data_IF_606052940841
#
_entry.id   IF_606052940841
#
_cell.length_a   1.000
_cell.length_b   1.000
_cell.length_c   1.000
_cell.angle_alpha   90.00
_cell.angle_beta   90.00
_cell.angle_gamma   90.00
#
_symmetry.space_group_name_H-M   'P 1'
#
loop_
_entity.id
_entity.type
_entity.pdbx_description
1 polymer ?
#
# COMPACT_ATOMS: atom_id res chain seq x y z
N UNK A 1 12.19 50.76 60.18
CA UNK A 1 11.55 50.76 61.84
C UNK A 1 11.42 49.28 61.60
N UNK A 2 11.15 48.47 62.06
CA UNK A 2 11.35 47.57 63.47
C UNK A 2 10.21 46.17 63.22
N UNK A 3 11.15 45.17 62.76
CA UNK A 3 11.79 44.18 64.10
C UNK A 3 10.63 43.35 64.67
N UNK A 4 10.45 42.34 64.11
CA UNK A 4 10.23 41.79 65.03
C UNK A 4 9.54 39.80 65.18
N UNK A 5 10.00 39.48 65.46
CA UNK A 5 10.63 37.91 66.06
C UNK A 5 9.60 36.75 65.71
N UNK A 6 10.33 35.60 65.76
CA UNK A 6 10.93 34.65 66.64
C UNK A 6 10.20 33.75 67.41
N UNK A 7 10.63 32.36 66.75
CA UNK A 7 9.83 31.21 67.74
C UNK A 7 9.03 30.64 68.33
N UNK A 8 9.21 29.83 67.78
CA UNK A 8 7.84 28.03 68.64
C UNK A 8 7.35 27.52 67.56
N UNK A 9 7.54 26.40 67.42
CA UNK A 9 8.16 25.34 68.13
C UNK A 9 8.62 23.86 67.75
N UNK A 10 9.42 23.69 67.97
CA UNK A 10 9.84 22.76 68.62
C UNK A 10 9.39 21.72 69.30
N UNK A 11 9.04 20.50 68.57
CA UNK A 11 8.58 19.17 69.43
C UNK A 11 7.57 18.82 68.86
N UNK A 12 7.81 17.87 68.03
CA UNK A 12 7.16 16.12 68.01
C UNK A 12 7.65 15.65 67.01
N UNK A 13 9.02 15.49 67.32
CA UNK A 13 9.64 14.16 66.55
C UNK A 13 9.45 12.92 67.83
N UNK A 14 9.06 11.80 66.98
CA UNK A 14 8.79 10.41 67.55
C UNK A 14 7.86 10.06 67.72
N UNK A 15 7.45 8.81 66.90
CA UNK A 15 6.74 7.76 66.82
C UNK A 15 6.05 7.26 65.72
N UNK A 16 6.97 6.42 65.25
CA UNK A 16 6.03 5.33 64.74
C UNK A 16 7.29 4.97 63.43
N UNK A 17 8.59 4.35 64.18
CA UNK A 17 8.89 3.51 62.99
C UNK A 17 8.42 1.83 63.20
N UNK A 18 7.41 1.58 62.21
CA UNK A 18 7.36 0.58 62.07
C UNK A 18 8.09 -0.47 60.91
N UNK A 19 8.42 -1.31 60.75
CA UNK A 19 9.57 -1.94 59.63
C UNK A 19 8.46 -2.90 58.89
N UNK A 20 8.02 -2.01 57.69
CA UNK A 20 7.34 -2.79 56.80
C UNK A 20 7.97 -3.61 56.07
N UNK A 21 7.22 -5.12 56.09
CA UNK A 21 7.77 -6.37 55.66
C UNK A 21 7.54 -6.20 54.59
N UNK A 22 8.77 -6.13 54.06
CA UNK A 22 8.73 -6.53 51.92
C UNK A 22 8.21 -8.14 52.42
N UNK A 23 7.08 -8.08 51.83
CA UNK A 23 6.60 -9.34 51.88
C UNK A 23 8.03 -9.53 50.42
N UNK A 24 8.76 -10.71 50.19
CA UNK A 24 8.77 -11.10 48.41
C UNK A 24 7.85 -12.04 48.00
N UNK A 25 6.99 -10.91 47.10
CA UNK A 25 6.65 -11.79 46.19
C UNK A 25 7.44 -11.79 45.14
N UNK A 26 7.07 -13.17 44.71
CA UNK A 26 8.50 -13.38 43.82
C UNK A 26 8.06 -12.68 42.77
N UNK A 27 9.27 -12.49 42.07
CA UNK A 27 10.02 -12.61 40.42
C UNK A 27 9.69 -13.83 39.45
N UNK A 28 7.95 -13.44 39.11
CA UNK A 28 7.81 -14.64 38.15
C UNK A 28 8.38 -13.51 36.64
N UNK A 29 9.14 -14.42 36.27
CA UNK A 29 9.93 -13.93 34.94
C UNK A 29 8.03 -13.92 34.49
N UNK A 30 7.31 -12.38 33.97
CA UNK A 30 6.64 -12.30 32.72
C UNK A 30 7.36 -13.35 31.54
N UNK A 31 6.47 -14.22 31.02
CA UNK A 31 6.74 -15.36 30.27
C UNK A 31 6.26 -14.28 29.10
N UNK A 32 7.32 -13.88 28.52
CA UNK A 32 6.80 -13.04 27.12
C UNK A 32 6.28 -14.16 26.25
N UNK A 33 4.96 -13.97 26.43
CA UNK A 33 4.35 -14.26 25.69
C UNK A 33 4.72 -14.36 23.82
N UNK A 34 4.32 -15.31 22.91
CA UNK A 34 5.63 -15.34 22.01
C UNK A 34 4.93 -14.15 21.06
N UNK A 35 6.29 -13.58 20.62
CA UNK A 35 5.42 -12.43 19.77
C UNK A 35 4.94 -13.16 18.64
N UNK A 36 3.86 -13.04 17.85
CA UNK A 36 3.21 -13.99 16.99
C UNK A 36 4.01 -13.21 15.68
N UNK A 37 4.56 -14.23 14.83
CA UNK A 37 4.88 -13.24 13.96
C UNK A 37 4.13 -13.36 13.21
N UNK A 38 3.37 -12.00 12.89
CA UNK A 38 2.26 -11.90 11.86
C UNK A 38 3.12 -11.98 10.76
N UNK A 39 2.47 -13.24 9.78
CA UNK A 39 3.44 -13.70 8.95
C UNK A 39 2.50 -12.59 7.72
N UNK A 40 3.42 -12.08 7.14
CA UNK A 40 3.12 -10.27 6.68
C UNK A 40 2.50 -10.77 5.17
N UNK A 41 2.10 -12.28 4.90
CA UNK A 41 1.47 -13.43 3.59
C UNK A 41 -0.42 -12.86 4.29
N UNK A 42 -0.86 -12.64 5.41
CA UNK A 42 -2.36 -12.90 5.80
C UNK A 42 -2.74 -11.12 5.72
N UNK A 43 -1.93 -10.44 5.38
CA UNK A 43 -2.39 -9.19 5.38
C UNK A 43 -3.02 -8.66 4.08
N UNK A 44 -2.36 -9.21 3.05
CA UNK A 44 -2.97 -8.79 1.91
C UNK A 44 -4.76 -9.51 1.27
N UNK A 45 -5.00 -10.53 2.17
CA UNK A 45 -6.09 -11.23 1.72
C UNK A 45 -6.90 -11.10 2.50
N UNK A 46 -7.02 -9.29 2.56
CA UNK A 46 -8.22 -8.41 3.28
C UNK A 46 -9.26 -8.39 2.27
N UNK A 47 -10.50 -8.81 2.59
CA UNK A 47 -12.06 -9.14 1.77
C UNK A 47 -12.37 -8.22 0.09
N UNK A 48 -11.55 -7.03 0.33
CA UNK A 48 -11.79 -5.88 -1.30
C UNK A 48 -10.37 -6.74 -2.20
N UNK A 49 -9.31 -7.37 -1.83
CA UNK A 49 -8.62 -7.46 -2.50
C UNK A 49 -9.39 -8.82 -4.01
N UNK A 50 -10.01 -9.84 -3.75
CA UNK A 50 -10.30 -10.56 -4.52
C UNK A 50 -11.48 -9.86 -5.58
N UNK A 51 -11.80 -8.88 -5.12
CA UNK A 51 -12.77 -8.00 -5.70
C UNK A 51 -12.14 -7.36 -6.76
N UNK A 52 -11.44 -6.77 -5.62
CA UNK A 52 -10.65 -5.76 -7.04
C UNK A 52 -9.66 -6.50 -8.44
N UNK A 53 -9.24 -7.86 -7.70
CA UNK A 53 -8.32 -8.28 -9.21
C UNK A 53 -9.67 -8.91 -9.69
N UNK A 54 -10.61 -9.59 -9.60
CA UNK A 54 -11.50 -9.61 -10.21
C UNK A 54 -12.28 -8.72 -11.04
N UNK A 55 -12.71 -7.39 -10.91
CA UNK A 55 -13.28 -6.44 -11.98
C UNK A 55 -11.75 -5.77 -12.38
N UNK A 56 -10.80 -6.04 -12.44
CA UNK A 56 -9.26 -5.91 -13.36
C UNK A 56 -9.28 -6.59 -14.24
N UNK A 57 -9.77 -7.86 -13.97
CA UNK A 57 -9.52 -8.91 -14.87
C UNK A 57 -10.78 -8.58 -15.59
N UNK A 58 -11.89 -8.31 -15.55
CA UNK A 58 -13.12 -8.27 -16.27
C UNK A 58 -12.61 -7.03 -17.13
N UNK A 59 -12.57 -5.92 -16.31
CA UNK A 59 -11.71 -4.75 -17.27
C UNK A 59 -11.08 -5.15 -18.15
N UNK A 60 -9.84 -5.93 -18.10
CA UNK A 60 -8.93 -6.58 -19.09
C UNK A 60 -9.54 -7.39 -20.31
N UNK A 61 -10.34 -7.62 -20.13
CA UNK A 61 -11.26 -8.43 -20.92
C UNK A 61 -12.59 -7.72 -21.80
N UNK A 62 -13.04 -7.02 -21.22
CA UNK A 62 -13.77 -5.78 -21.88
C UNK A 62 -13.34 -5.13 -22.89
N UNK A 63 -12.01 -4.80 -22.21
CA UNK A 63 -11.17 -4.01 -23.30
C UNK A 63 -10.63 -4.91 -24.41
N UNK A 64 -10.00 -6.36 -24.67
CA UNK A 64 -9.65 -7.24 -25.47
C UNK A 64 -10.77 -7.58 -26.29
N UNK A 65 -12.39 -7.44 -26.17
CA UNK A 65 -13.32 -7.51 -27.02
C UNK A 65 -13.40 -6.46 -27.49
N UNK A 66 -13.33 -5.16 -27.11
CA UNK A 66 -13.33 -3.81 -27.85
C UNK A 66 -12.32 -3.41 -29.00
N UNK A 67 -11.06 -4.11 -28.56
CA UNK A 67 -9.87 -4.47 -29.52
C UNK A 67 -10.30 -5.12 -30.57
N UNK A 68 -10.65 -6.40 -30.46
CA UNK A 68 -11.51 -7.43 -31.18
C UNK A 68 -12.24 -6.84 -32.21
N UNK A 69 -13.49 -5.78 -31.58
CA UNK A 69 -14.31 -5.50 -32.42
C UNK A 69 -14.08 -4.56 -33.38
N UNK A 70 -12.67 -3.59 -32.84
CA UNK A 70 -12.09 -2.37 -33.53
C UNK A 70 -10.99 -2.95 -34.67
N UNK A 71 -10.66 -4.17 -34.69
CA UNK A 71 -9.69 -5.11 -35.14
C UNK A 71 -10.26 -5.86 -36.58
N UNK A 72 -11.26 -6.05 -36.45
CA UNK A 72 -12.00 -6.68 -37.31
C UNK A 72 -12.02 -7.09 -39.08
N UNK A 73 -11.04 -5.74 -39.15
CA UNK A 73 -10.77 -5.69 -41.04
C UNK A 73 -9.46 -5.74 -40.76
N UNK A 74 -8.46 -6.39 -40.12
CA UNK A 74 -7.16 -6.48 -39.60
C UNK A 74 -6.95 -8.19 -39.48
N UNK A 75 -6.17 -8.75 -40.37
CA UNK A 75 -5.86 -10.07 -40.23
C UNK A 75 -5.23 -10.48 -38.53
N UNK A 76 -5.90 -10.70 -38.01
CA UNK A 76 -5.59 -10.33 -36.71
C UNK A 76 -5.86 -12.02 -36.32
N UNK A 77 -5.11 -12.54 -35.61
CA UNK A 77 -5.90 -14.09 -35.04
C UNK A 77 -6.70 -13.27 -33.64
N UNK A 78 -8.08 -13.28 -33.30
CA UNK A 78 -8.54 -13.24 -32.23
C UNK A 78 -7.92 -13.02 -31.23
N UNK A 79 -6.89 -13.95 -30.52
CA UNK A 79 -6.58 -14.45 -29.01
C UNK A 79 -5.68 -13.17 -28.81
N UNK A 80 -4.93 -12.51 -29.83
CA UNK A 80 -4.06 -11.38 -29.51
C UNK A 80 -4.32 -10.38 -28.87
N UNK A 81 -5.42 -9.56 -29.30
CA UNK A 81 -5.94 -8.66 -28.34
C UNK A 81 -6.16 -8.61 -26.96
N UNK A 82 -6.72 -10.35 -26.13
CA UNK A 82 -6.94 -10.58 -25.04
C UNK A 82 -5.55 -11.11 -24.66
N UNK A 83 -4.39 -11.27 -25.19
CA UNK A 83 -2.96 -11.48 -24.69
C UNK A 83 -2.61 -9.61 -24.37
N UNK A 84 -2.87 -9.17 -25.27
CA UNK A 84 -2.16 -7.46 -25.00
C UNK A 84 -2.67 -6.91 -23.86
N UNK A 85 -3.85 -7.09 -23.51
CA UNK A 85 -5.02 -6.64 -22.60
C UNK A 85 -4.38 -7.36 -20.79
N UNK A 86 -4.93 -8.36 -20.98
CA UNK A 86 -4.41 -9.16 -20.00
C UNK A 86 -3.31 -9.28 -19.24
N UNK A 87 -2.26 -9.44 -20.28
CA UNK A 87 -0.62 -9.54 -19.98
C UNK A 87 -0.45 -8.16 -19.09
N UNK A 88 -1.15 -6.97 -19.50
CA UNK A 88 -1.05 -5.74 -18.95
C UNK A 88 -1.70 -5.48 -17.58
N UNK A 89 -2.74 -6.00 -17.68
CA UNK A 89 -3.54 -6.09 -16.13
C UNK A 89 -2.79 -6.96 -14.96
N UNK A 90 -2.59 -8.48 -15.77
CA UNK A 90 -1.74 -9.41 -14.93
C UNK A 90 -0.58 -8.53 -13.86
N UNK A 91 0.72 -7.70 -15.02
CA UNK A 91 1.57 -7.48 -14.58
C UNK A 91 1.68 -5.92 -13.60
N UNK A 92 -0.08 -5.03 -13.75
CA UNK A 92 -0.07 -4.16 -12.93
C UNK A 92 -1.10 -4.74 -11.69
N UNK A 93 -1.79 -5.37 -11.59
CA UNK A 93 -2.15 -6.54 -10.57
C UNK A 93 -0.80 -6.98 -9.51
N UNK A 94 0.71 -7.50 -10.24
CA UNK A 94 1.52 -7.90 -9.32
C UNK A 94 2.27 -6.85 -9.19
N UNK A 95 2.20 -5.64 -9.32
CA UNK A 95 3.21 -4.08 -9.11
C UNK A 95 1.94 -3.19 -8.19
N UNK A 96 0.76 -3.61 -7.86
CA UNK A 96 -0.06 -2.54 -7.13
C UNK A 96 0.63 -2.91 -5.93
N UNK A 97 1.30 -4.23 -4.61
CA UNK A 97 2.18 -4.00 -3.74
C UNK A 97 2.90 -2.36 -3.66
N UNK A 98 3.63 -2.56 -4.80
CA UNK A 98 4.66 -0.93 -4.76
C UNK A 98 4.26 0.00 -4.64
N UNK A 99 2.93 0.65 -5.24
CA UNK A 99 2.27 1.15 -5.15
C UNK A 99 1.38 1.97 -3.78
N UNK A 100 0.85 0.57 -2.98
CA UNK A 100 0.29 0.75 -1.78
C UNK A 100 1.43 0.80 -0.37
N UNK A 101 3.09 0.29 -0.68
CA UNK A 101 4.22 0.65 -0.01
C UNK A 101 4.45 1.68 -0.29
N UNK A 102 4.52 2.40 -1.59
CA UNK A 102 4.89 3.80 -1.36
C UNK A 102 3.67 4.99 -0.73
N UNK A 103 2.91 4.93 -1.24
CA UNK A 103 1.67 5.74 -0.90
C UNK A 103 1.71 5.55 0.81
N UNK A 104 2.24 4.39 1.83
CA UNK A 104 2.63 4.07 2.88
C UNK A 104 3.96 5.16 3.62
N UNK A 105 4.91 4.98 2.55
CA UNK A 105 6.15 5.87 2.89
C UNK A 105 6.00 7.16 2.83
N UNK A 106 5.40 7.71 1.93
CA UNK A 106 5.43 9.04 1.24
C UNK A 106 3.55 9.24 1.17
N UNK A 107 3.06 9.34 2.24
CA UNK A 107 1.40 9.52 2.89
C UNK A 107 1.59 11.37 1.60
N UNK A 108 0.17 11.14 0.98
CA UNK A 108 0.13 11.96 0.01
C UNK A 108 -0.81 13.61 1.44
N UNK A 109 -1.34 13.14 2.39
CA UNK A 109 -1.19 14.04 3.29
C UNK A 109 -0.20 14.49 4.58
N UNK A 110 0.94 14.28 4.00
CA UNK A 110 2.47 14.40 4.61
C UNK A 110 2.52 15.83 4.03
N UNK A 111 3.72 16.24 4.90
CA UNK A 111 4.29 17.75 4.34
C UNK A 111 5.79 17.34 4.33
N UNK A 112 6.91 17.62 3.83
CA UNK A 112 6.45 18.86 2.70
C UNK A 112 6.04 18.37 1.43
N UNK A 113 4.86 18.72 0.42
CA UNK A 113 4.88 18.23 -0.45
C UNK A 113 5.54 18.14 -1.77
N UNK A 114 6.47 19.11 -1.88
CA UNK A 114 7.48 18.92 -2.99
C UNK A 114 8.12 17.44 -2.72
N UNK A 115 8.36 16.96 -1.53
CA UNK A 115 9.02 15.59 -1.51
C UNK A 115 8.18 14.46 -1.80
N UNK A 116 7.00 14.60 -1.62
CA UNK A 116 5.90 13.56 -2.11
C UNK A 116 5.45 13.24 -3.27
N UNK A 117 5.47 14.45 -4.30
CA UNK A 117 5.45 14.77 -5.56
C UNK A 117 6.45 14.63 -6.39
N UNK A 118 7.69 14.35 -5.57
CA UNK A 118 9.26 13.93 -6.01
C UNK A 118 9.41 12.53 -5.63
N UNK A 119 8.61 12.35 -5.00
CA UNK A 119 8.90 10.72 -5.12
C UNK A 119 7.95 10.01 -5.41
N UNK A 120 6.39 10.34 -5.49
CA UNK A 120 5.77 9.72 -6.25
C UNK A 120 5.94 9.65 -7.93
N UNK A 121 6.28 11.03 -8.42
CA UNK A 121 6.71 10.63 -9.76
C UNK A 121 8.35 10.47 -10.18
N UNK A 122 8.89 9.44 -9.33
CA UNK A 122 10.21 8.79 -9.58
C UNK A 122 9.43 7.35 -9.37
N UNK A 123 9.01 6.88 -8.76
CA UNK A 123 8.20 5.64 -8.16
C UNK A 123 7.29 5.61 -9.40
N UNK A 124 6.62 6.52 -10.22
CA UNK A 124 5.39 6.30 -11.32
C UNK A 124 6.34 5.74 -13.10
N UNK A 125 7.67 6.35 -12.71
CA UNK A 125 8.44 6.37 -14.13
C UNK A 125 8.99 4.64 -13.77
N UNK A 126 9.52 4.56 -12.69
CA UNK A 126 10.29 3.05 -12.12
C UNK A 126 8.76 2.01 -12.45
N UNK A 127 7.68 2.00 -12.17
CA UNK A 127 6.62 1.98 -12.09
C UNK A 127 6.66 1.23 -13.61
N UNK A 128 6.13 2.03 -14.11
CA UNK A 128 6.15 2.12 -15.66
C UNK A 128 7.42 1.10 -16.81
N UNK A 129 8.79 1.60 -16.27
CA UNK A 129 9.72 0.68 -16.85
C UNK A 129 9.65 -0.51 -16.68
N UNK A 130 9.51 -1.10 -15.00
CA UNK A 130 9.05 -2.37 -14.77
C UNK A 130 7.88 -3.12 -15.66
N UNK A 131 6.98 -2.23 -15.65
CA UNK A 131 5.58 -2.55 -15.96
C UNK A 131 5.48 -3.04 -17.63
N UNK A 132 6.03 -2.21 -18.50
CA UNK A 132 6.67 -2.04 -19.60
C UNK A 132 7.28 -3.30 -20.25
N UNK A 133 8.82 -3.73 -19.45
CA UNK A 133 9.30 -4.17 -19.65
C UNK A 133 8.63 -6.05 -19.08
N UNK A 134 8.06 -6.48 -18.15
CA UNK A 134 7.37 -6.81 -17.88
C UNK A 134 6.51 -7.68 -18.46
N UNK A 135 5.42 -7.26 -18.85
CA UNK A 135 4.55 -6.77 -20.10
C UNK A 135 5.41 -7.40 -21.25
N UNK A 136 6.24 -6.99 -21.88
CA UNK A 136 6.29 -7.46 -23.28
C UNK A 136 7.14 -8.49 -22.96
N UNK A 137 7.99 -9.01 -22.02
CA UNK A 137 8.44 -10.46 -21.91
C UNK A 137 7.06 -11.54 -21.82
N UNK A 138 5.97 -11.31 -20.99
CA UNK A 138 4.94 -12.05 -21.19
C UNK A 138 4.88 -12.52 -22.20
N UNK A 139 4.22 -10.85 -23.12
CA UNK A 139 4.01 -11.26 -24.37
C UNK A 139 4.93 -12.04 -25.32
N UNK A 140 6.42 -11.67 -25.01
CA UNK A 140 7.17 -12.67 -26.00
C UNK A 140 6.76 -14.28 -25.69
N UNK A 141 6.87 -14.03 -24.54
CA UNK A 141 6.88 -15.90 -24.19
C UNK A 141 5.26 -16.36 -24.49
N UNK A 142 4.11 -16.01 -23.98
CA UNK A 142 2.96 -16.17 -24.91
C UNK A 142 3.04 -16.62 -26.55
N UNK A 143 3.47 -15.64 -27.11
CA UNK A 143 3.42 -15.67 -28.93
C UNK A 143 4.68 -16.81 -29.22
N UNK A 144 5.71 -17.06 -28.38
CA UNK A 144 6.35 -18.46 -29.04
C UNK A 144 6.03 -19.41 -28.48
N UNK A 145 5.42 -19.60 -27.11
CA UNK A 145 4.26 -20.92 -27.33
C UNK A 145 3.23 -20.94 -28.42
N UNK A 146 2.59 -19.87 -28.71
CA UNK A 146 1.51 -20.11 -29.90
C UNK A 146 1.95 -20.43 -31.18
N UNK A 147 3.48 -20.29 -31.74
CA UNK A 147 4.40 -20.39 -32.48
C UNK A 147 4.28 -19.21 -33.23
N UNK A 148 3.93 -17.78 -32.74
CA UNK A 148 4.08 -17.13 -33.24
C UNK A 148 5.03 -15.87 -33.40
N UNK A 149 5.28 -14.59 -33.95
CA UNK A 149 6.37 -13.53 -32.68
C UNK A 149 5.82 -12.25 -32.39
N UNK A 150 6.11 -11.83 -31.22
CA UNK A 150 5.54 -10.53 -30.77
C UNK A 150 6.81 -9.32 -30.88
N UNK A 151 6.63 -8.21 -31.89
CA UNK A 151 7.44 -7.28 -31.95
C UNK A 151 6.75 -6.04 -31.20
N UNK A 152 7.35 -5.29 -30.36
CA UNK A 152 6.86 -4.12 -29.88
C UNK A 152 7.05 -2.92 -30.56
N UNK A 153 8.25 -3.11 -32.00
CA UNK A 153 8.49 -1.83 -32.41
C UNK A 153 9.33 -1.28 -31.90
N UNK A 154 9.17 -0.16 -31.77
CA UNK A 154 10.03 1.44 -31.41
C UNK A 154 10.20 1.32 -30.10
N UNK A 155 11.19 0.52 -29.18
CA UNK A 155 11.18 0.53 -27.94
C UNK A 155 10.71 1.91 -27.13
N UNK A 156 11.69 2.89 -27.51
CA UNK A 156 11.85 4.71 -27.19
C UNK A 156 10.04 5.27 -27.10
N UNK A 157 9.53 4.83 -28.88
CA UNK A 157 8.43 5.49 -28.70
C UNK A 157 7.34 4.65 -27.62
N UNK A 158 7.43 3.07 -28.24
CA UNK A 158 6.37 2.24 -27.22
C UNK A 158 6.18 2.46 -25.96
N UNK A 159 7.57 2.38 -25.23
CA UNK A 159 7.75 2.72 -23.45
C UNK A 159 7.19 4.39 -23.68
N UNK A 160 7.22 5.39 -24.18
CA UNK A 160 6.69 6.32 -23.85
C UNK A 160 5.19 6.73 -24.23
N UNK A 161 4.46 5.69 -25.00
CA UNK A 161 2.90 5.40 -24.88
C UNK A 161 2.74 4.91 -23.85
N UNK A 162 3.81 4.03 -23.12
CA UNK A 162 3.07 3.00 -22.54
C UNK A 162 3.03 3.90 -20.97
N UNK A 163 4.36 4.83 -20.51
CA UNK A 163 4.47 5.82 -19.28
C UNK A 163 3.19 6.45 -19.39
N UNK A 164 2.54 7.19 -20.37
CA UNK A 164 1.11 7.96 -20.39
C UNK A 164 0.29 6.90 -19.82
N UNK A 165 0.25 6.07 -20.30
CA UNK A 165 -1.32 4.63 -19.57
C UNK A 165 -0.62 4.44 -18.37
N UNK A 166 0.47 4.13 -18.10
CA UNK A 166 1.22 3.68 -16.75
C UNK A 166 0.74 4.79 -15.59
N UNK A 167 0.95 6.16 -16.22
CA UNK A 167 0.91 7.08 -15.11
C UNK A 167 -0.22 6.93 -14.57
N UNK A 168 -1.35 7.16 -15.61
CA UNK A 168 -2.79 7.09 -15.25
C UNK A 168 -2.98 6.18 -14.57
N UNK A 169 -2.72 5.33 -14.59
CA UNK A 169 -2.73 3.89 -14.01
C UNK A 169 -2.22 3.53 -12.62
N UNK A 170 -0.93 4.27 -12.26
CA UNK A 170 -0.24 4.29 -11.11
C UNK A 170 -1.25 5.54 -10.40
N UNK A 171 -1.93 6.69 -10.72
CA UNK A 171 -2.33 7.32 -10.06
C UNK A 171 -3.81 7.12 -9.69
N UNK A 172 -4.13 6.52 -10.14
CA UNK A 172 -5.57 6.07 -10.08
C UNK A 172 -5.44 4.80 -8.84
N UNK A 173 -4.79 4.05 -9.30
CA UNK A 173 -4.32 2.72 -7.90
C UNK A 173 -4.19 3.55 -6.79
N UNK A 174 -2.68 4.79 -6.65
CA UNK A 174 -2.56 5.78 -5.68
C UNK A 174 -4.06 6.54 -4.99
N UNK A 175 -4.73 6.84 -5.82
CA UNK A 175 -5.93 7.44 -5.19
C UNK A 175 -7.29 6.57 -4.19
N UNK A 176 -7.18 5.84 -5.42
CA UNK A 176 -8.41 4.44 -4.75
C UNK A 176 -7.83 3.82 -3.24
N UNK A 177 -6.25 4.22 -3.41
CA UNK A 177 -5.14 3.49 -1.75
C UNK A 177 -5.36 4.19 -0.89
N UNK A 178 -5.30 5.58 -1.37
CA UNK A 178 -5.79 7.22 -0.28
C UNK A 178 -6.57 6.76 0.22
N UNK A 179 -8.14 6.88 -0.69
CA UNK A 179 -9.48 7.16 -0.12
C UNK A 179 -10.00 5.80 0.40
N UNK A 180 -9.54 4.60 0.29
CA UNK A 180 -9.70 3.51 1.19
C UNK A 180 -8.98 3.77 2.66
N UNK A 181 -7.83 4.10 2.41
CA UNK A 181 -6.91 4.61 3.70
C UNK A 181 -7.90 5.88 4.91
N UNK A 182 -8.14 7.00 4.07
CA UNK A 182 -9.31 7.99 4.55
C UNK A 182 -9.97 7.11 4.97
N UNK A 183 -11.25 6.87 4.30
CA UNK A 183 -12.20 6.10 4.63
C UNK A 183 -12.41 5.14 6.17
N UNK A 184 -11.23 3.98 6.31
CA UNK A 184 -10.88 3.47 7.45
C UNK A 184 -10.72 4.33 8.71
N UNK A 185 -9.68 5.41 8.28
CA UNK A 185 -9.50 6.40 9.73
C UNK A 185 -10.37 7.11 9.99
N UNK A 186 -11.14 7.38 9.18
CA UNK A 186 -12.55 8.45 9.55
C UNK A 186 -13.22 7.34 10.32
N UNK A 187 -13.77 6.56 9.83
CA UNK A 187 -15.11 5.49 10.61
C UNK A 187 -14.22 4.56 11.72
N UNK A 188 -12.69 4.39 11.90
CA UNK A 188 -12.24 3.38 13.15
C UNK A 188 -12.48 5.18 14.45
N UNK A 189 -12.12 6.36 13.56
CA UNK A 189 -12.63 7.67 14.49
C UNK A 189 -13.90 7.53 15.47
N UNK A 190 -14.51 7.32 14.45
CA UNK A 190 -16.55 7.35 15.09
C UNK A 190 -16.90 6.29 15.90
N UNK A 191 -16.54 5.00 15.77
CA UNK A 191 -16.33 4.08 16.25
C UNK A 191 -15.54 4.31 17.86
N UNK A 192 -14.24 5.04 17.77
CA UNK A 192 -13.93 5.70 19.22
C UNK A 192 -14.87 6.18 20.06
N UNK A 193 -14.90 7.19 19.37
CA UNK A 193 -16.13 8.54 19.48
C UNK A 193 -17.57 8.10 20.04
N UNK A 194 -17.89 7.18 19.48
CA UNK A 194 -19.05 6.45 20.37
C UNK A 194 -19.31 5.46 21.72
N UNK A 195 -17.89 4.96 21.30
CA UNK A 195 -17.25 4.00 23.13
C UNK A 195 -16.92 4.92 23.97
N UNK A 196 -16.92 6.08 24.04
CA UNK A 196 -16.63 7.29 24.89
C UNK A 196 -17.47 7.94 25.36
N UNK A 197 -18.77 7.82 24.74
CA UNK A 197 -20.10 7.75 25.62
C UNK A 197 -20.62 7.62 26.59
#
# INVERSE_FOLDING_TARGET
MTRGSSSLCHDMQESLTAPVSRSAAGDEPLEQAPRRRDTRVSRWLRPGWPLFTALAILLGVYWGLNQLIGLRSAPIAAWKPFVWELSSVLVILALSPFIVRMERRFRLDARPLRRIVLAHAAAAIVFSAVHTTSMVILRKIVYALAGDSYDFGNVFVGWFYELQKDVISYLTILLIVFAVREFKERRSGELRAARTR
#
